data_IF_818312655573
#
_entry.id   IF_818312655573
#
_cell.length_a   1.000
_cell.length_b   1.000
_cell.length_c   1.000
_cell.angle_alpha   90.00
_cell.angle_beta   90.00
_cell.angle_gamma   90.00
#
_symmetry.space_group_name_H-M   'P 1'
#
loop_
_entity.id
_entity.type
_entity.pdbx_description
1 polymer ?
#
# COMPACT_ATOMS: atom_id res chain seq x y z
N UNK A 1 9.66 6.82 2.21
CA UNK A 1 9.01 7.45 1.34
C UNK A 1 8.70 8.67 1.78
N UNK A 2 8.87 9.47 0.77
CA UNK A 2 8.10 11.04 0.38
C UNK A 2 6.81 10.80 0.62
N UNK A 3 6.65 12.45 1.30
CA UNK A 3 4.82 12.37 1.20
C UNK A 3 3.97 12.18 0.06
N UNK A 4 4.59 12.16 -1.41
CA UNK A 4 3.58 11.44 -2.23
C UNK A 4 3.12 10.48 -1.93
N UNK A 5 4.19 9.13 -1.71
CA UNK A 5 4.33 7.81 -1.59
C UNK A 5 3.73 7.66 -0.57
N UNK A 6 3.85 8.03 0.79
CA UNK A 6 2.51 7.97 1.79
C UNK A 6 1.70 7.84 0.88
N UNK A 7 0.91 9.11 0.80
CA UNK A 7 -0.35 8.86 0.55
C UNK A 7 -1.10 8.63 -1.21
N UNK A 8 -0.29 8.09 -1.35
CA UNK A 8 -0.21 7.19 -2.68
C UNK A 8 -0.83 5.57 -2.12
N UNK A 9 0.35 5.19 -1.29
CA UNK A 9 0.52 4.17 -0.42
C UNK A 9 -1.00 3.96 0.97
N UNK A 10 -1.27 5.10 1.32
CA UNK A 10 -2.24 5.15 2.38
C UNK A 10 -3.59 4.80 0.99
N UNK A 11 -3.74 5.64 0.11
CA UNK A 11 -4.96 4.83 -0.76
C UNK A 11 -4.99 4.04 -1.27
N UNK A 12 -3.89 3.13 -1.77
CA UNK A 12 -3.85 1.72 -2.17
C UNK A 12 -4.12 0.89 -1.37
N UNK A 13 -3.65 1.25 0.11
CA UNK A 13 -3.91 -0.23 1.08
C UNK A 13 -5.59 0.47 1.57
N UNK A 14 -6.05 1.17 1.84
CA UNK A 14 -7.55 1.01 1.73
C UNK A 14 -8.34 0.98 0.56
N UNK A 15 -8.16 1.15 -0.35
CA UNK A 15 -8.95 0.32 -1.79
C UNK A 15 -8.90 -0.90 -1.89
N UNK A 16 -7.60 -1.64 -1.22
CA UNK A 16 -7.47 -2.92 -1.49
C UNK A 16 -7.96 -3.52 0.35
N UNK A 17 -8.69 -2.58 1.33
CA UNK A 17 -9.22 -2.91 2.48
C UNK A 17 -10.25 -3.75 2.07
N UNK A 18 -10.83 -4.93 3.15
CA UNK A 18 -11.92 -5.93 2.23
C UNK A 18 -12.59 -6.09 3.78
N UNK A 19 -13.70 -6.79 3.63
CA UNK A 19 -14.50 -6.86 5.02
C UNK A 19 -14.15 -8.67 5.40
N UNK A 20 -13.96 -8.27 6.75
CA UNK A 20 -13.78 -9.41 7.74
C UNK A 20 -14.63 -10.86 7.29
N UNK A 21 -15.68 -10.51 6.84
CA UNK A 21 -16.81 -11.38 6.58
C UNK A 21 -16.79 -11.93 5.16
N UNK A 22 -16.01 -11.30 4.21
CA UNK A 22 -16.23 -11.31 2.81
C UNK A 22 -14.48 -10.59 2.11
N UNK A 23 -13.82 -11.37 2.37
CA UNK A 23 -12.66 -10.81 2.08
C UNK A 23 -12.40 -10.65 0.01
N UNK A 24 -13.52 -11.02 -0.42
CA UNK A 24 -13.23 -10.67 -1.69
C UNK A 24 -14.36 -9.35 -2.22
N UNK A 25 -15.21 -8.73 -1.20
CA UNK A 25 -15.29 -7.32 -1.30
C UNK A 25 -14.95 -6.84 -0.35
N UNK A 26 -14.22 -5.23 -1.10
CA UNK A 26 -13.78 -4.42 -1.08
C UNK A 26 -14.78 -3.48 0.13
N UNK A 27 -14.20 -2.69 1.48
CA UNK A 27 -15.27 -1.87 2.19
C UNK A 27 -15.23 -0.38 0.99
N UNK A 28 -14.24 -0.20 0.85
CA UNK A 28 -14.71 1.13 -0.65
C UNK A 28 -14.36 0.35 -1.74
N UNK A 29 -15.03 1.31 -2.51
CA UNK A 29 -15.00 0.55 -4.52
C UNK A 29 -13.54 1.22 -4.54
N UNK A 30 -12.88 0.79 -5.21
CA UNK A 30 -11.90 1.32 -6.22
C UNK A 30 -12.03 2.73 -6.72
N UNK A 31 -12.71 3.64 -7.18
CA UNK A 31 -13.26 4.83 -6.96
C UNK A 31 -13.67 5.74 -6.03
N UNK A 32 -13.85 4.58 -4.55
CA UNK A 32 -14.03 5.36 -3.38
C UNK A 32 -13.45 5.77 -2.37
N UNK A 33 -12.21 5.80 -2.60
CA UNK A 33 -10.89 6.30 -2.10
C UNK A 33 -10.33 7.38 -2.96
N UNK A 34 -9.85 8.47 -2.21
CA UNK A 34 -9.65 9.96 -3.00
C UNK A 34 -8.59 10.39 -1.93
N UNK A 35 -7.58 10.93 -2.80
CA UNK A 35 -6.71 12.30 -2.01
C UNK A 35 -7.18 13.56 -3.07
N UNK A 36 -7.38 14.72 -1.40
CA UNK A 36 -8.21 15.76 -1.76
C UNK A 36 -8.35 16.71 -1.06
N UNK A 37 -8.42 18.27 -1.12
CA UNK A 37 -8.39 18.70 0.12
C UNK A 37 -9.70 19.24 0.10
N UNK A 38 -10.19 18.54 -0.65
CA UNK A 38 -12.20 18.85 -0.62
C UNK A 38 -12.39 18.06 0.22
N UNK A 39 -13.93 18.58 1.14
CA UNK A 39 -14.10 17.97 2.44
C UNK A 39 -15.38 16.74 2.08
N UNK A 40 -15.02 15.76 2.81
CA UNK A 40 -16.22 14.46 2.18
C UNK A 40 -17.62 14.86 2.08
N UNK A 41 -17.94 16.00 2.71
CA UNK A 41 -19.37 16.47 2.72
C UNK A 41 -19.50 17.52 1.36
N UNK A 42 -18.65 17.78 0.71
CA UNK A 42 -18.74 18.21 -0.51
C UNK A 42 -18.82 17.35 -1.93
N UNK A 43 -17.97 15.98 -1.55
CA UNK A 43 -18.53 15.05 -2.32
C UNK A 43 -19.33 13.82 -2.50
N UNK A 44 -20.38 14.27 -0.99
CA UNK A 44 -21.90 13.66 -1.08
C UNK A 44 -22.74 13.70 -2.37
N UNK A 45 -22.87 12.08 -2.95
CA UNK A 45 -23.37 12.62 -4.24
C UNK A 45 -22.92 12.31 -5.50
N UNK A 46 -21.49 12.70 -5.51
CA UNK A 46 -20.32 13.11 -6.42
C UNK A 46 -19.63 11.18 -6.60
N UNK A 47 -19.33 10.95 -5.39
CA UNK A 47 -18.80 9.60 -4.68
C UNK A 47 -19.92 8.54 -4.21
N UNK A 48 -19.52 6.98 -4.63
CA UNK A 48 -20.68 6.43 -4.30
C UNK A 48 -19.93 6.04 -2.23
N UNK A 49 -21.11 5.61 -2.40
CA UNK A 49 -21.02 5.64 -0.04
C UNK A 49 -20.66 3.88 -0.23
N UNK A 50 -19.64 3.40 0.50
CA UNK A 50 -19.06 3.87 1.71
C UNK A 50 -17.96 4.70 0.77
N UNK A 51 -17.10 5.77 1.36
CA UNK A 51 -16.08 6.24 0.75
C UNK A 51 -15.06 7.13 1.70
N UNK A 52 -13.78 7.05 1.50
CA UNK A 52 -12.61 7.68 2.19
C UNK A 52 -11.93 8.93 1.23
N UNK A 53 -11.70 10.00 1.58
CA UNK A 53 -11.03 10.93 1.37
C UNK A 53 -9.90 11.18 2.59
N UNK A 54 -8.69 11.10 1.63
CA UNK A 54 -7.28 11.67 2.43
C UNK A 54 -6.43 12.91 1.92
N UNK A 55 -6.81 13.50 2.93
CA UNK A 55 -6.53 15.06 3.07
C UNK A 55 -4.99 14.77 2.74
N UNK A 56 -4.90 16.04 2.22
CA UNK A 56 -3.31 16.83 2.00
C UNK A 56 -2.73 17.17 3.77
N UNK A 57 -1.67 16.36 4.05
CA UNK A 57 -0.80 16.43 4.87
C UNK A 57 -0.48 17.83 5.52
N UNK A 58 -0.60 17.99 6.92
CA UNK A 58 0.49 19.12 7.37
C UNK A 58 1.47 18.69 7.88
N UNK A 59 2.38 19.37 8.03
CA UNK A 59 4.23 19.20 7.76
C UNK A 59 4.38 19.24 9.24
N UNK A 60 5.79 19.11 9.97
CA UNK A 60 6.27 19.57 11.07
C UNK A 60 7.41 19.00 11.23
N UNK A 61 8.78 19.85 11.03
CA UNK A 61 9.96 19.51 10.85
C UNK A 61 10.31 19.08 12.16
N UNK A 62 11.21 17.58 12.21
CA UNK A 62 11.54 17.53 13.75
C UNK A 62 13.30 17.71 13.46
N UNK A 63 13.06 18.67 14.97
CA UNK A 63 14.00 19.13 16.08
C UNK A 63 15.29 18.70 15.49
N UNK A 64 15.28 17.11 15.90
CA UNK A 64 16.38 16.23 16.14
C UNK A 64 16.46 15.95 14.68
N UNK A 65 16.55 16.04 13.66
CA UNK A 65 16.71 15.52 12.08
C UNK A 65 15.99 16.04 11.25
N UNK A 66 16.64 17.22 10.92
CA UNK A 66 16.43 17.92 10.04
C UNK A 66 15.72 17.28 8.23
N UNK A 67 16.33 16.24 7.89
CA UNK A 67 16.16 15.14 6.95
C UNK A 67 15.18 14.22 7.15
N UNK A 68 14.31 14.46 8.40
CA UNK A 68 13.03 14.08 9.09
C UNK A 68 11.96 14.50 9.08
N UNK A 69 10.89 14.49 8.50
CA UNK A 69 9.58 15.17 8.76
C UNK A 69 8.42 14.39 9.28
N UNK A 70 7.82 15.05 9.89
CA UNK A 70 6.60 14.35 10.40
C UNK A 70 5.72 15.30 9.77
N UNK A 71 4.54 14.15 9.01
CA UNK A 71 3.41 14.47 8.34
C UNK A 71 2.25 14.37 9.22
N UNK A 72 1.23 14.95 8.96
CA UNK A 72 0.11 14.77 9.99
C UNK A 72 -0.89 14.71 8.63
N UNK A 73 -1.18 12.96 8.02
CA UNK A 73 -2.79 13.16 7.06
C UNK A 73 -4.07 13.05 7.60
N UNK A 74 -4.85 13.25 7.31
CA UNK A 74 -6.11 13.62 8.22
C UNK A 74 -7.20 12.37 6.94
N UNK A 75 -7.70 11.24 7.55
CA UNK A 75 -8.97 10.38 6.60
C UNK A 75 -10.23 10.62 7.23
N UNK A 76 -11.10 11.36 6.21
CA UNK A 76 -12.60 11.95 6.57
C UNK A 76 -12.83 10.00 5.90
N UNK A 77 -14.23 9.31 6.22
CA UNK A 77 -15.08 8.01 6.09
C UNK A 77 -16.16 9.09 5.78
N UNK A 78 -16.89 8.30 4.71
CA UNK A 78 -18.36 8.65 4.67
C UNK A 78 -19.43 7.20 4.47
N UNK A 79 -20.47 7.38 5.54
CA UNK A 79 -21.17 6.36 4.99
C UNK A 79 -22.82 6.82 5.11
N UNK A 80 -23.92 6.01 4.47
CA UNK A 80 -25.19 6.64 4.18
C UNK A 80 -26.18 5.66 4.38
N UNK A 81 -26.88 5.94 5.17
CA UNK A 81 -28.22 4.67 4.91
C UNK A 81 -29.82 5.31 4.73
N UNK A 82 -30.39 4.73 3.78
CA UNK A 82 -31.27 5.00 3.66
C UNK A 82 -32.65 4.09 4.72
N UNK A 83 -33.69 5.52 4.86
CA UNK A 83 -34.82 4.38 6.05
C UNK A 83 -34.38 4.73 7.44
N UNK A 84 -32.98 5.37 7.55
CA UNK A 84 -32.97 5.24 8.88
C UNK A 84 -33.19 6.72 9.54
N UNK A 85 -33.91 7.00 10.15
CA UNK A 85 -35.03 7.97 11.07
C UNK A 85 -33.96 7.96 12.35
N UNK A 86 -33.39 7.33 12.93
CA UNK A 86 -32.35 7.64 14.02
C UNK A 86 -31.20 7.40 13.59
N UNK A 87 -30.18 7.72 12.22
CA UNK A 87 -28.99 7.10 12.32
C UNK A 87 -28.37 5.81 13.04
N UNK A 88 -28.73 5.17 13.61
CA UNK A 88 -28.25 3.87 14.12
C UNK A 88 -27.48 3.08 12.79
N UNK A 89 -28.21 2.75 12.21
CA UNK A 89 -27.68 1.98 11.51
C UNK A 89 -26.94 2.23 10.40
N UNK A 90 -26.63 4.02 10.40
CA UNK A 90 -25.54 4.32 9.49
C UNK A 90 -24.06 4.38 10.65
N UNK A 91 -24.58 4.25 11.71
CA UNK A 91 -23.32 4.78 12.46
C UNK A 91 -22.81 2.99 13.37
N UNK A 92 -23.56 2.20 13.58
CA UNK A 92 -23.36 1.00 14.32
C UNK A 92 -23.54 -0.20 13.22
N UNK A 93 -24.15 -0.30 12.54
CA UNK A 93 -24.76 -0.90 11.14
C UNK A 93 -26.11 -1.93 11.73
N UNK A 94 -26.86 -1.59 10.64
CA UNK A 94 -28.31 -2.42 10.04
C UNK A 94 -28.24 -4.30 10.62
N UNK A 95 -29.25 -4.90 10.31
CA UNK A 95 -29.26 -6.12 10.42
C UNK A 95 -28.62 -6.99 8.98
N UNK A 96 -27.92 -7.87 9.03
CA UNK A 96 -26.82 -8.44 7.96
C UNK A 96 -28.18 -8.89 7.11
N UNK A 97 -29.39 -9.03 7.25
CA UNK A 97 -30.11 -9.75 6.48
C UNK A 97 -30.77 -9.19 5.20
N UNK A 98 -30.27 -8.08 4.94
CA UNK A 98 -30.43 -7.44 3.41
C UNK A 98 -29.27 -7.90 3.13
N UNK A 99 -29.89 -9.16 2.07
CA UNK A 99 -28.79 -9.81 0.81
C UNK A 99 -28.91 -8.37 -0.28
N UNK A 100 -28.04 -7.69 -0.36
CA UNK A 100 -27.37 -6.52 -1.54
C UNK A 100 -26.81 -5.32 -0.70
N UNK A 101 -27.10 -4.70 0.45
CA UNK A 101 -26.56 -3.72 0.80
C UNK A 101 -24.74 -4.03 0.66
N UNK A 102 -24.48 -2.75 0.31
CA UNK A 102 -23.15 -2.59 -0.15
C UNK A 102 -22.29 -2.92 0.92
N UNK A 103 -22.62 -2.40 2.12
CA UNK A 103 -21.84 -2.07 3.20
C UNK A 103 -21.78 -3.82 4.50
N UNK A 104 -22.50 -4.23 3.36
CA UNK A 104 -22.92 -5.69 4.18
C UNK A 104 -23.61 -5.19 5.73
N UNK A 105 -24.14 -4.15 5.71
CA UNK A 105 -25.02 -3.79 6.56
C UNK A 105 -24.09 -2.99 7.86
N UNK A 106 -22.42 -2.78 7.35
CA UNK A 106 -21.81 -2.73 8.51
C UNK A 106 -22.18 -0.71 8.65
N UNK A 107 -22.14 -0.69 9.69
CA UNK A 107 -22.21 1.64 10.24
C UNK A 107 -20.68 1.67 10.28
N UNK A 108 -20.40 3.03 10.24
CA UNK A 108 -19.15 3.34 9.98
C UNK A 108 -18.29 3.46 11.39
N UNK A 109 -18.65 3.03 12.31
CA UNK A 109 -18.19 2.16 13.55
C UNK A 109 -17.11 1.09 13.12
N UNK A 110 -17.75 0.22 11.98
CA UNK A 110 -17.12 -1.17 12.03
C UNK A 110 -16.16 -0.38 10.89
N UNK A 111 -15.97 0.58 9.59
CA UNK A 111 -15.39 1.10 9.20
C UNK A 111 -14.23 1.39 9.34
N UNK A 112 -14.32 2.52 10.86
CA UNK A 112 -13.72 2.97 11.64
C UNK A 112 -12.83 1.91 12.45
N UNK A 113 -13.27 0.80 12.59
CA UNK A 113 -12.20 -0.29 13.53
C UNK A 113 -11.78 -0.67 12.03
N UNK A 114 -11.97 -0.72 10.86
CA UNK A 114 -11.24 -1.90 9.75
C UNK A 114 -9.76 -0.94 9.76
N UNK A 115 -10.38 0.16 9.37
CA UNK A 115 -9.11 1.39 9.09
C UNK A 115 -8.40 1.34 10.21
N UNK A 116 -8.37 1.78 11.37
CA UNK A 116 -7.77 1.55 12.47
C UNK A 116 -6.48 0.56 12.40
N UNK A 117 -7.41 -0.37 12.69
CA UNK A 117 -6.37 -2.20 12.30
C UNK A 117 -5.43 -1.99 11.20
N UNK A 118 -5.88 -1.64 10.15
CA UNK A 118 -4.83 -1.26 8.70
C UNK A 118 -4.06 -0.47 8.84
N UNK A 119 -3.85 0.92 9.67
CA UNK A 119 -3.33 1.66 10.01
C UNK A 119 -2.31 1.26 11.10
N UNK A 120 -3.10 0.43 12.31
CA UNK A 120 -1.87 -0.15 12.91
C UNK A 120 -0.26 -1.34 12.60
N UNK A 121 -1.43 -1.70 11.64
CA UNK A 121 -0.81 -2.54 10.68
C UNK A 121 0.54 -2.08 10.27
N UNK A 122 0.50 -0.96 9.25
CA UNK A 122 1.53 0.26 8.76
C UNK A 122 2.75 -0.39 9.36
N UNK A 123 3.74 -0.37 9.06
CA UNK A 123 4.86 -0.94 9.15
C UNK A 123 5.85 -0.55 7.76
N UNK A 124 7.03 -1.16 8.63
CA UNK A 124 8.50 -1.52 7.90
C UNK A 124 8.07 -2.31 5.85
N UNK A 125 7.21 -3.01 6.48
CA UNK A 125 6.74 -4.14 5.77
C UNK A 125 5.81 -3.08 4.31
N UNK A 126 5.60 -2.11 4.87
CA UNK A 126 4.77 -0.99 4.18
C UNK A 126 5.37 0.13 3.05
N UNK A 127 6.77 -0.31 3.67
CA UNK A 127 7.94 0.81 3.24
C UNK A 127 7.28 1.94 4.51
N UNK A 128 6.71 2.37 5.04
CA UNK A 128 5.77 3.79 6.28
C UNK A 128 7.05 3.21 7.35
N UNK A 129 8.15 4.06 7.61
CA UNK A 129 8.49 4.34 9.03
C UNK A 129 8.43 5.46 9.64
N UNK A 130 8.05 4.10 11.22
CA UNK A 130 6.99 5.30 12.62
C UNK A 130 5.68 5.67 12.74
N UNK A 131 5.46 4.94 13.24
CA UNK A 131 4.34 5.14 14.28
C UNK A 131 2.95 5.53 14.02
N UNK A 132 1.60 5.20 13.75
CA UNK A 132 0.39 5.70 13.30
C UNK A 132 -0.15 5.98 15.26
N UNK A 133 -0.27 7.58 15.28
CA UNK A 133 -1.30 7.75 16.43
C UNK A 133 -2.50 8.14 15.64
N UNK A 134 -3.51 7.82 16.26
CA UNK A 134 -4.67 7.98 15.62
C UNK A 134 -5.96 8.57 17.14
N UNK A 135 -6.25 9.86 16.20
CA UNK A 135 -6.90 10.77 17.16
C UNK A 135 -8.74 10.67 16.52
N UNK A 136 -9.85 10.15 17.14
CA UNK A 136 -11.30 10.47 16.21
C UNK A 136 -11.94 11.32 16.65
N UNK A 137 -12.32 11.70 15.15
CA UNK A 137 -13.48 13.25 15.54
C UNK A 137 -15.10 12.71 15.99
N UNK A 138 -15.61 13.85 16.61
CA UNK A 138 -17.00 13.67 16.75
C UNK A 138 -17.43 13.48 15.49
N UNK A 139 -18.70 12.77 14.98
CA UNK A 139 -19.30 12.26 13.53
C UNK A 139 -19.96 13.56 13.39
N UNK A 140 -20.30 14.54 12.15
CA UNK A 140 -21.42 14.95 11.94
C UNK A 140 -22.18 14.62 11.15
N UNK A 141 -23.76 14.28 11.93
CA UNK A 141 -24.90 13.38 11.58
C UNK A 141 -25.36 14.41 10.97
N UNK A 142 -26.27 14.43 9.19
CA UNK A 142 -27.02 14.74 8.59
C UNK A 142 -28.19 13.99 8.39
N UNK A 143 -29.05 14.37 8.93
CA UNK A 143 -30.51 13.88 8.31
C UNK A 143 -31.57 14.37 7.23
N UNK A 144 -31.89 14.17 6.43
CA UNK A 144 -32.96 14.52 5.36
C UNK A 144 -33.89 13.83 5.63
N UNK A 145 -34.63 13.81 6.02
CA UNK A 145 -35.80 13.20 6.03
C UNK A 145 -36.19 11.06 6.00
N UNK A 146 -35.16 10.52 5.03
CA UNK A 146 -35.29 9.08 5.09
C UNK A 146 -33.59 9.15 5.09
N UNK A 147 -33.06 9.97 4.72
CA UNK A 147 -31.28 9.54 4.66
C UNK A 147 -30.86 9.77 5.68
N UNK A 148 -30.05 8.87 6.06
CA UNK A 148 -29.36 9.62 7.86
C UNK A 148 -27.54 9.08 7.12
N UNK A 149 -26.46 10.33 7.50
CA UNK A 149 -25.08 10.10 6.78
C UNK A 149 -24.29 11.02 7.96
N UNK A 150 -23.40 9.89 7.93
CA UNK A 150 -22.09 9.72 9.21
C UNK A 150 -21.17 10.44 8.30
N UNK A 151 -19.93 11.71 8.59
CA UNK A 151 -19.06 11.46 8.17
C UNK A 151 -17.71 11.41 9.91
N UNK A 152 -16.85 11.02 9.56
CA UNK A 152 -16.07 10.63 10.62
C UNK A 152 -14.58 10.87 9.95
N UNK A 153 -13.56 11.50 10.31
CA UNK A 153 -12.36 12.35 10.69
C UNK A 153 -11.59 11.29 11.94
N UNK A 154 -9.96 10.65 10.46
CA UNK A 154 -9.05 10.28 11.52
C UNK A 154 -7.72 11.10 11.50
N UNK A 155 -6.99 11.42 12.10
CA UNK A 155 -5.65 12.17 11.67
C UNK A 155 -4.72 10.80 12.05
N UNK A 156 -3.23 10.73 11.19
CA UNK A 156 -2.82 9.83 10.79
C UNK A 156 -1.11 10.89 11.06
N UNK A 157 -0.31 10.53 11.77
CA UNK A 157 1.21 10.70 11.62
C UNK A 157 1.95 10.43 11.10
N UNK A 158 2.82 10.11 10.43
CA UNK A 158 4.09 9.41 9.94
C UNK A 158 5.29 10.26 9.55
N UNK A 159 6.33 9.09 9.96
CA UNK A 159 7.60 9.53 9.77
C UNK A 159 8.08 9.88 8.62
N UNK A 160 8.73 10.81 7.56
CA UNK A 160 9.44 10.45 6.22
C UNK A 160 10.38 10.99 6.24
N UNK A 161 10.78 10.99 4.73
CA UNK A 161 12.19 11.86 4.67
C UNK A 161 11.33 12.21 3.26
N UNK A 162 12.04 13.06 2.69
CA UNK A 162 11.76 14.30 1.07
C UNK A 162 12.28 13.33 0.46
N UNK A 163 13.41 11.89 0.29
CA UNK A 163 13.56 11.26 -1.03
C UNK A 163 12.68 10.66 -1.11
N UNK A 164 12.60 9.79 -2.30
CA UNK A 164 11.84 9.02 -3.15
C UNK A 164 12.93 7.48 -2.10
N UNK A 165 12.08 6.08 -2.02
CA UNK A 165 12.76 5.36 -1.52
C UNK A 165 12.00 4.36 -2.64
N UNK A 166 13.07 3.31 -2.56
CA UNK A 166 12.59 1.56 -3.24
C UNK A 166 12.70 0.82 -2.65
N UNK A 167 12.24 0.15 -2.04
CA UNK A 167 12.11 -1.38 -1.23
C UNK A 167 12.93 -2.39 -1.78
N UNK A 168 14.25 -2.63 -1.50
CA UNK A 168 14.65 -3.92 -2.06
C UNK A 168 14.25 -5.40 -1.51
N UNK A 169 14.25 -6.53 -2.38
CA UNK A 169 14.17 -7.96 -2.22
C UNK A 169 14.84 -7.86 -0.90
N UNK A 170 14.24 -9.10 -0.17
CA UNK A 170 15.15 -9.86 1.24
C UNK A 170 15.59 -10.72 1.33
N UNK A 171 16.55 -11.19 1.75
CA UNK A 171 16.97 -12.76 2.13
C UNK A 171 17.43 -13.11 0.71
N UNK A 172 18.18 -12.33 -0.25
CA UNK A 172 18.64 -12.82 -1.25
C UNK A 172 19.88 -14.31 -1.18
N UNK A 173 19.42 -15.38 -1.99
CA UNK A 173 20.42 -16.59 -1.35
C UNK A 173 20.72 -17.20 -3.03
N UNK A 174 21.73 -17.78 -3.12
CA UNK A 174 22.09 -19.24 -4.22
C UNK A 174 22.66 -20.04 -4.26
N UNK A 175 22.18 -21.17 -4.72
CA UNK A 175 23.07 -22.32 -4.85
C UNK A 175 22.98 -22.97 -5.90
N UNK A 176 24.30 -23.45 -5.90
CA UNK A 176 24.80 -24.55 -7.37
C UNK A 176 24.51 -26.16 -7.00
N UNK A 177 23.79 -26.72 -7.71
CA UNK A 177 23.60 -28.47 -7.66
C UNK A 177 23.00 -28.74 -9.16
N UNK A 178 23.57 -30.46 -9.43
CA UNK A 178 23.27 -30.74 -10.66
C UNK A 178 23.61 -29.91 -11.55
N UNK A 179 24.49 -29.02 -11.92
CA UNK A 179 24.32 -27.79 -13.36
C UNK A 179 23.82 -27.09 -13.09
N UNK A 180 22.64 -26.96 -12.43
CA UNK A 180 21.74 -25.69 -12.26
C UNK A 180 22.38 -24.84 -11.11
N UNK A 181 22.22 -23.44 -11.26
CA UNK A 181 22.05 -22.39 -10.06
C UNK A 181 20.85 -22.27 -9.84
N UNK A 182 20.07 -22.28 -8.71
CA UNK A 182 19.06 -21.54 -7.92
C UNK A 182 19.02 -20.48 -7.13
N UNK A 183 18.22 -19.17 -7.76
CA UNK A 183 18.49 -18.07 -6.90
C UNK A 183 17.14 -17.94 -6.01
N UNK A 184 17.07 -17.72 -4.93
CA UNK A 184 16.09 -17.46 -3.94
C UNK A 184 15.46 -16.00 -3.29
N UNK A 185 14.47 -15.20 -3.10
CA UNK A 185 14.35 -14.01 -2.35
C UNK A 185 13.33 -13.66 -1.73
N UNK A 186 12.90 -13.19 -1.04
CA UNK A 186 11.73 -12.49 -0.51
C UNK A 186 11.36 -11.39 -1.14
N UNK A 187 10.17 -11.00 -1.37
CA UNK A 187 9.77 -9.78 -2.11
C UNK A 187 9.73 -8.49 -1.72
N UNK A 188 9.73 -7.27 -2.10
CA UNK A 188 9.86 -6.01 -1.19
C UNK A 188 8.44 -6.08 -0.69
N UNK A 189 8.34 -5.31 0.19
CA UNK A 189 7.32 -4.91 1.14
C UNK A 189 6.07 -4.50 0.00
N UNK A 190 4.43 -4.57 0.13
CA UNK A 190 4.11 -4.46 -0.53
C UNK A 190 3.39 -2.82 -0.79
N UNK A 191 3.60 -2.22 -1.53
CA UNK A 191 3.37 -0.94 -2.37
C UNK A 191 2.19 -0.99 -3.45
N UNK A 192 1.75 0.31 -3.60
CA UNK A 192 1.22 0.59 -4.53
C UNK A 192 1.62 0.86 -6.07
N UNK A 193 3.35 0.85 -5.92
CA UNK A 193 4.27 1.34 -7.65
C UNK A 193 4.59 -0.21 -7.34
N UNK A 194 4.93 -1.24 -6.88
CA UNK A 194 5.61 -2.34 -6.91
C UNK A 194 4.86 -2.93 -8.25
N UNK A 195 5.92 -3.47 -9.08
CA UNK A 195 5.70 -4.43 -10.41
C UNK A 195 6.62 -5.48 -10.21
N UNK A 196 7.11 -5.88 -10.56
CA UNK A 196 8.02 -7.20 -11.15
C UNK A 196 9.70 -6.92 -10.43
N UNK A 197 10.58 -8.11 -10.71
CA UNK A 197 11.82 -8.35 -9.89
C UNK A 197 12.51 -8.49 -11.24
N UNK A 198 13.63 -7.51 -11.76
CA UNK A 198 14.89 -7.72 -12.70
C UNK A 198 15.84 -8.56 -12.02
N UNK A 199 16.41 -9.80 -12.75
CA UNK A 199 17.63 -10.58 -12.29
C UNK A 199 18.78 -10.46 -13.19
N UNK A 200 20.09 -10.20 -12.64
CA UNK A 200 21.09 -9.70 -13.53
C UNK A 200 22.18 -10.72 -13.16
N UNK A 201 23.34 -11.22 -14.08
CA UNK A 201 24.59 -12.12 -13.25
C UNK A 201 25.28 -11.01 -14.02
N UNK A 202 26.51 -11.38 -13.34
CA UNK A 202 28.19 -11.21 -13.88
C UNK A 202 29.23 -11.57 -13.14
N UNK A 203 29.85 -12.12 -14.44
CA UNK A 203 31.33 -12.73 -14.01
C UNK A 203 31.92 -11.80 -13.28
N UNK A 204 32.64 -12.73 -12.07
CA UNK A 204 33.70 -12.31 -11.09
C UNK A 204 33.84 -11.07 -10.19
N UNK A 205 31.99 -10.23 -10.33
CA UNK A 205 32.04 -9.06 -9.86
C UNK A 205 30.91 -8.96 -9.89
N UNK A 206 30.75 -8.00 -8.86
CA UNK A 206 28.88 -7.68 -8.29
C UNK A 206 28.12 -6.83 -9.53
N UNK A 207 26.78 -6.87 -10.51
CA UNK A 207 26.26 -5.75 -11.36
C UNK A 207 25.94 -4.68 -10.54
N UNK A 208 26.68 -3.48 -11.38
CA UNK A 208 26.50 -2.49 -10.50
C UNK A 208 24.95 -1.82 -11.00
N UNK A 209 24.19 -2.00 -11.74
CA UNK A 209 22.71 -1.79 -12.52
C UNK A 209 21.99 -3.17 -13.13
N UNK A 210 21.21 -2.69 -13.32
CA UNK A 210 19.88 -3.91 -14.11
C UNK A 210 20.47 -4.26 -15.84
N UNK A 211 21.25 -3.37 -16.15
CA UNK A 211 22.20 -3.06 -17.29
C UNK A 211 23.74 -3.79 -17.31
N UNK A 212 24.06 -3.80 -15.82
CA UNK A 212 25.54 -4.51 -15.84
C UNK A 212 25.75 -5.77 -15.85
N UNK A 213 25.61 -6.20 -16.90
CA UNK A 213 25.99 -8.43 -17.01
C UNK A 213 25.08 -8.37 -17.79
N UNK A 214 24.55 -9.89 -17.68
CA UNK A 214 23.57 -10.76 -18.15
C UNK A 214 22.54 -10.30 -17.79
N UNK A 215 21.17 -9.81 -18.19
CA UNK A 215 19.89 -10.24 -18.19
C UNK A 215 19.55 -11.65 -17.86
N UNK A 216 18.87 -11.87 -17.14
CA UNK A 216 18.46 -13.05 -16.61
C UNK A 216 16.69 -12.85 -16.68
N UNK A 217 16.17 -12.02 -17.29
CA UNK A 217 14.86 -11.78 -17.38
C UNK A 217 14.18 -10.70 -16.16
N UNK A 218 12.84 -10.48 -16.39
CA UNK A 218 12.45 -10.11 -14.89
C UNK A 218 11.24 -11.32 -14.53
N UNK A 219 10.79 -11.09 -13.34
CA UNK A 219 9.87 -12.11 -12.45
C UNK A 219 9.18 -11.60 -11.90
N UNK A 220 7.51 -12.24 -11.88
CA UNK A 220 6.38 -11.63 -11.35
C UNK A 220 6.96 -11.73 -10.03
N UNK A 221 6.07 -10.75 -9.12
CA UNK A 221 5.86 -10.34 -7.95
C UNK A 221 5.23 -11.70 -7.23
N UNK A 222 5.30 -12.44 -6.15
CA UNK A 222 4.74 -13.61 -5.45
C UNK A 222 5.75 -14.63 -6.10
N UNK A 223 6.20 -14.60 -7.13
CA UNK A 223 7.47 -15.76 -7.26
C UNK A 223 8.86 -15.53 -6.86
N UNK A 224 9.56 -16.25 -5.96
CA UNK A 224 10.33 -16.21 -5.46
C UNK A 224 11.63 -17.12 -5.02
N UNK A 225 11.28 -17.54 -6.61
CA UNK A 225 12.61 -18.36 -7.16
C UNK A 225 13.09 -18.22 -8.54
N UNK A 226 14.42 -18.84 -9.12
CA UNK A 226 14.50 -18.81 -10.84
C UNK A 226 15.56 -19.89 -10.47
N UNK A 227 15.52 -20.51 -11.39
CA UNK A 227 16.87 -21.46 -11.68
C UNK A 227 17.34 -21.18 -13.22
N UNK A 228 18.72 -20.81 -12.88
CA UNK A 228 19.81 -20.85 -14.56
C UNK A 228 20.00 -22.22 -14.68
N UNK A 229 19.57 -23.10 -15.96
CA UNK A 229 20.53 -24.33 -16.33
C UNK A 229 22.00 -23.96 -16.79
N UNK A 230 22.44 -25.15 -16.29
CA UNK A 230 24.30 -25.55 -17.32
C UNK A 230 24.56 -23.56 -17.14
N UNK A 231 24.64 -22.55 -15.89
CA UNK A 231 25.90 -21.77 -16.17
C UNK A 231 27.13 -21.95 -16.41
N UNK A 232 27.84 -21.36 -17.29
CA UNK A 232 29.64 -21.71 -17.39
C UNK A 232 30.14 -22.09 -16.15
N UNK A 233 31.23 -23.11 -15.90
CA UNK A 233 32.20 -23.11 -14.71
C UNK A 233 32.73 -21.40 -14.00
N UNK A 234 32.54 -21.27 -13.11
CA UNK A 234 33.33 -19.89 -12.84
C UNK A 234 32.67 -19.31 -10.70
N UNK A 235 33.17 -18.02 -10.71
CA UNK A 235 32.12 -17.02 -9.89
C UNK A 235 31.40 -16.19 -10.53
N UNK A 236 30.18 -16.62 -9.86
CA UNK A 236 28.87 -16.12 -10.57
C UNK A 236 28.72 -15.04 -9.77
N UNK A 237 28.20 -13.37 -10.02
CA UNK A 237 27.71 -12.39 -8.95
C UNK A 237 26.24 -12.42 -9.45
N UNK A 238 25.26 -12.67 -8.77
CA UNK A 238 23.72 -12.51 -9.05
C UNK A 238 23.12 -11.37 -8.70
N UNK A 239 22.62 -11.12 -9.05
CA UNK A 239 21.90 -9.46 -8.62
C UNK A 239 20.20 -9.25 -9.06
N UNK A 240 19.86 -9.23 -7.62
CA UNK A 240 18.27 -8.98 -7.63
C UNK A 240 18.16 -7.50 -7.75
N UNK A 241 17.02 -6.81 -8.53
CA UNK A 241 16.43 -5.77 -8.11
C UNK A 241 14.80 -5.40 -8.49
N UNK A 242 14.25 -4.63 -7.70
CA UNK A 242 12.82 -4.55 -7.50
C UNK A 242 12.60 -3.23 -8.45
N UNK A 243 11.65 -3.78 -9.59
CA UNK A 243 10.74 -2.72 -10.62
C UNK A 243 10.02 -1.98 -9.82
N UNK A 244 9.57 -0.73 -10.10
CA UNK A 244 8.60 0.02 -9.96
C UNK A 244 8.00 0.85 -10.78
N UNK A 245 6.60 1.25 -11.19
CA UNK A 245 5.98 2.45 -11.67
C UNK A 245 5.42 2.92 -10.79
N UNK A 246 5.83 4.27 -11.16
CA UNK A 246 5.31 5.84 -10.70
C UNK A 246 4.58 6.18 -11.70
N UNK A 247 3.78 5.41 -12.43
CA UNK A 247 2.34 6.12 -12.98
C UNK A 247 0.95 5.71 -12.54
N UNK A 248 0.21 6.54 -12.84
CA UNK A 248 -0.56 7.25 -11.50
C UNK A 248 -1.77 5.95 -11.85
N UNK A 249 -1.51 5.08 -12.40
CA UNK A 249 -2.44 3.09 -12.31
C UNK A 249 -1.84 2.54 -12.31
N UNK A 250 -2.41 1.52 -12.31
CA UNK A 250 -2.16 -0.06 -12.32
C UNK A 250 -0.69 0.12 -12.91
N UNK A 251 0.02 -0.48 -12.05
CA UNK A 251 1.78 -0.59 -12.08
C UNK A 251 1.85 -1.58 -13.93
N UNK A 252 2.26 -1.07 -14.58
CA UNK A 252 2.38 -1.40 -16.12
C UNK A 252 3.77 -1.49 -16.67
N UNK A 253 4.65 -0.28 -16.88
CA UNK A 253 5.65 0.21 -17.10
C UNK A 253 6.85 0.41 -16.35
N UNK A 254 7.78 0.14 -16.04
CA UNK A 254 9.49 0.08 -15.46
C UNK A 254 10.06 1.58 -15.60
N UNK A 255 9.82 2.45 -14.50
CA UNK A 255 10.00 3.83 -14.39
C UNK A 255 11.67 3.75 -13.31
N UNK A 256 11.36 2.75 -11.87
CA UNK A 256 12.66 3.11 -11.37
C UNK A 256 12.97 1.73 -11.02
N UNK A 257 14.17 1.50 -10.00
CA UNK A 257 14.67 0.15 -9.26
C UNK A 257 14.93 0.19 -8.29
N UNK A 258 14.93 -0.25 -7.27
CA UNK A 258 15.06 -0.41 -5.93
C UNK A 258 17.11 -0.14 -6.34
N UNK A 259 17.85 -0.29 -5.35
CA UNK A 259 19.16 -1.09 -4.86
C UNK A 259 19.35 -2.53 -5.05
N UNK A 260 20.33 -2.81 -5.38
CA UNK A 260 20.37 -4.28 -5.94
C UNK A 260 20.71 -4.94 -4.82
N UNK A 261 20.47 -6.17 -4.55
CA UNK A 261 20.94 -7.31 -3.56
C UNK A 261 21.66 -8.14 -4.22
N UNK A 262 23.20 -8.94 -4.19
CA UNK A 262 23.67 -9.26 -4.80
C UNK A 262 24.28 -10.84 -3.69
N UNK A 263 24.25 -12.13 -4.72
CA UNK A 263 24.70 -13.23 -3.92
C UNK A 263 25.32 -13.74 -4.74
N UNK A 264 27.00 -14.42 -4.27
CA UNK A 264 28.32 -15.19 -5.17
C UNK A 264 27.53 -16.83 -5.24
N UNK A 265 27.94 -17.09 -6.30
CA UNK A 265 27.50 -18.69 -6.23
C UNK A 265 28.73 -18.74 -7.30
N UNK A 266 29.70 -20.01 -6.80
CA UNK A 266 30.80 -20.96 -7.73
C UNK A 266 30.56 -22.03 -8.17
N UNK A 267 30.23 -22.38 -9.26
CA UNK A 267 30.01 -23.60 -10.26
C UNK A 267 31.26 -23.96 -10.63
#
# INVERSE_FOLDING_TARGET
MNTWQIGRQLRYKLQNLAWLTSPQQGVFSSAGVVISDTPAKMLIGKIRAPFAVIHSPSYTAETENPLKQVLTFEIEMYVENENDPHGEAVLVGASNTVTGGRSEGKGILHIEFLVKNLINSLGRGDGIRHWAVLSGGRGQGNQDNRLAQNIRSMSIRVGCIEEETYPTVHNLSGSSSGGNTTITWEDPPDRFDRLNIALVRKLGSDPSSVTDGTSLGTVAIGTQTFTEADPASGTWHYAAFAAYDKSYTTPSSVTDYSEKKVVQVTI
#
